data_IF_931454482091
#
_entry.id   IF_931454482091
#
_cell.length_a   1.000
_cell.length_b   1.000
_cell.length_c   1.000
_cell.angle_alpha   90.00
_cell.angle_beta   90.00
_cell.angle_gamma   90.00
#
_symmetry.space_group_name_H-M   'P 1'
#
loop_
_entity.id
_entity.type
_entity.pdbx_description
1 polymer ?
#
# COMPACT_ATOMS: atom_id res chain seq x y z
N UNK A 1 0.53 1.75 -21.94
CA UNK A 1 1.70 0.74 -21.78
C UNK A 1 3.20 1.97 -21.24
N UNK A 2 3.50 0.98 -19.69
CA UNK A 2 4.36 1.85 -19.01
C UNK A 2 5.56 2.22 -20.14
N UNK A 3 6.36 3.07 -20.44
CA UNK A 3 7.40 3.68 -21.08
C UNK A 3 8.62 3.91 -20.22
N UNK A 4 9.80 4.00 -20.67
CA UNK A 4 10.61 4.65 -19.84
C UNK A 4 10.61 5.56 -20.00
N UNK A 5 11.12 6.37 -18.43
CA UNK A 5 11.00 8.02 -18.53
C UNK A 5 9.55 8.43 -17.64
N UNK A 6 8.39 7.47 -17.77
CA UNK A 6 7.23 7.85 -17.06
C UNK A 6 7.30 7.80 -15.73
N UNK A 7 6.74 8.68 -15.49
CA UNK A 7 6.56 9.26 -13.92
C UNK A 7 5.73 8.29 -13.39
N UNK A 8 5.45 6.94 -12.35
CA UNK A 8 4.79 6.32 -11.71
C UNK A 8 4.04 6.29 -10.53
N UNK A 9 2.70 6.26 -10.61
CA UNK A 9 1.96 6.85 -9.35
C UNK A 9 1.56 5.01 -8.94
N UNK A 10 2.34 5.44 -7.48
CA UNK A 10 1.60 3.67 -6.77
C UNK A 10 -0.04 4.42 -6.03
N UNK A 11 -0.34 3.57 -5.72
CA UNK A 11 -1.55 3.84 -4.55
C UNK A 11 -1.53 3.43 -3.62
N UNK A 12 -2.04 4.18 -2.73
CA UNK A 12 -1.77 3.88 -0.94
C UNK A 12 -2.47 3.08 -0.72
N UNK A 13 -2.21 1.39 -0.36
CA UNK A 13 -3.00 0.47 -0.09
C UNK A 13 -2.73 0.59 1.83
N UNK A 14 -1.32 0.76 2.31
CA UNK A 14 -0.83 0.68 3.51
C UNK A 14 0.55 1.66 3.55
N UNK A 15 1.03 1.98 4.17
CA UNK A 15 2.39 2.39 4.75
C UNK A 15 3.56 1.60 4.05
N UNK A 16 3.37 0.36 4.47
CA UNK A 16 4.71 -0.45 4.35
C UNK A 16 4.53 -1.07 2.57
N UNK A 17 3.28 -1.24 2.08
CA UNK A 17 3.04 -2.22 0.81
C UNK A 17 3.33 -0.66 -0.12
N UNK A 18 2.49 -0.05 0.19
CA UNK A 18 2.93 1.53 -0.73
C UNK A 18 4.40 1.89 -1.26
N UNK A 19 5.08 1.90 0.20
CA UNK A 19 6.38 2.33 -0.10
C UNK A 19 7.06 1.24 -0.37
N UNK A 20 7.20 -0.18 -0.62
CA UNK A 20 7.92 -1.33 -1.21
C UNK A 20 7.58 -1.27 -2.26
N UNK A 21 6.13 -1.15 -2.95
CA UNK A 21 6.02 -0.97 -4.19
C UNK A 21 6.75 0.17 -5.29
N UNK A 22 7.11 1.34 -4.25
CA UNK A 22 7.58 2.43 -5.55
C UNK A 22 8.93 2.32 -5.43
N UNK A 23 9.81 1.92 -4.08
CA UNK A 23 10.90 1.12 -4.20
C UNK A 23 11.41 0.32 -5.34
N UNK A 24 10.54 -0.56 -5.38
CA UNK A 24 10.82 -1.93 -6.15
C UNK A 24 10.48 -1.24 -7.60
N UNK A 25 10.06 0.14 -8.16
CA UNK A 25 9.83 0.32 -9.26
C UNK A 25 11.38 1.70 -9.71
N UNK A 26 11.76 1.89 -8.39
CA UNK A 26 12.46 2.83 -8.38
C UNK A 26 13.96 2.01 -9.12
N UNK A 27 13.85 0.52 -7.93
CA UNK A 27 15.11 -0.16 -8.05
C UNK A 27 15.14 -0.28 -10.05
N UNK A 28 14.02 -0.33 -10.51
CA UNK A 28 14.21 -0.53 -12.00
C UNK A 28 14.43 0.52 -12.52
N UNK A 29 14.85 1.91 -12.45
CA UNK A 29 15.22 2.92 -13.00
C UNK A 29 13.64 4.37 -13.14
N UNK A 30 12.31 3.60 -12.32
CA UNK A 30 11.54 4.41 -12.36
C UNK A 30 11.43 5.59 -11.54
N UNK A 31 10.91 6.88 -12.07
CA UNK A 31 10.59 8.01 -10.78
C UNK A 31 9.04 7.18 -10.04
N UNK A 32 8.79 6.80 -9.12
CA UNK A 32 7.93 6.37 -8.51
C UNK A 32 7.57 6.84 -7.38
N UNK A 33 5.93 7.44 -7.38
CA UNK A 33 5.68 8.11 -5.95
C UNK A 33 4.45 7.66 -5.45
N UNK A 34 4.02 7.40 -4.40
CA UNK A 34 3.42 6.95 -3.52
C UNK A 34 1.98 7.66 -3.99
N UNK A 35 0.74 7.80 -3.74
CA UNK A 35 -0.27 8.91 -3.61
C UNK A 35 -0.26 9.17 -2.53
N UNK A 36 -1.08 10.33 -2.20
CA UNK A 36 -1.46 10.71 -0.82
C UNK A 36 -2.20 10.14 0.10
N UNK A 37 -2.50 9.95 1.41
CA UNK A 37 -3.62 8.67 2.32
C UNK A 37 -4.24 10.17 3.07
N UNK A 38 -4.69 10.74 2.15
CA UNK A 38 -6.03 12.01 3.51
C UNK A 38 -7.29 11.98 2.86
N UNK A 39 -8.22 12.61 3.90
CA UNK A 39 -9.73 13.32 3.82
C UNK A 39 -9.93 14.00 2.08
N UNK A 40 -8.59 14.32 1.86
CA UNK A 40 -8.63 15.92 0.93
C UNK A 40 -9.11 15.16 -0.58
N UNK A 41 -7.97 13.80 -0.60
CA UNK A 41 -8.20 12.48 -1.82
C UNK A 41 -9.75 12.17 -2.12
N UNK A 42 -10.20 11.58 -1.04
CA UNK A 42 -11.52 11.21 -1.33
C UNK A 42 -12.46 12.26 -1.53
N UNK A 43 -12.40 13.39 -1.22
CA UNK A 43 -13.31 14.92 -1.37
C UNK A 43 -12.81 15.07 -3.50
N UNK A 44 -11.78 15.32 -3.30
CA UNK A 44 -11.42 15.47 -4.86
C UNK A 44 -11.88 14.00 -5.95
N UNK A 45 -11.72 12.61 -5.39
CA UNK A 45 -12.29 11.27 -5.96
C UNK A 45 -13.79 11.44 -6.39
N UNK A 46 -14.92 11.62 -5.52
CA UNK A 46 -16.13 12.04 -5.22
C UNK A 46 -16.26 13.56 -6.08
N UNK A 47 -15.84 14.05 -6.06
CA UNK A 47 -16.12 15.45 -7.13
C UNK A 47 -16.12 14.85 -8.70
N UNK A 48 -15.32 13.89 -9.18
CA UNK A 48 -15.20 13.29 -9.98
C UNK A 48 -15.95 12.41 -10.54
N UNK A 49 -16.42 11.42 -9.63
CA UNK A 49 -17.25 10.11 -9.21
C UNK A 49 -18.11 10.07 -10.03
N UNK A 50 -19.18 8.82 -10.48
CA UNK A 50 -20.92 9.04 -11.11
C UNK A 50 -21.58 9.00 -10.03
N UNK A 51 -20.74 8.36 -8.91
CA UNK A 51 -21.56 8.19 -7.29
C UNK A 51 -21.87 6.29 -7.13
N UNK A 52 -21.71 5.71 -8.18
CA UNK A 52 -21.99 4.27 -7.85
C UNK A 52 -20.32 3.29 -8.12
N UNK A 53 -19.16 4.45 -7.56
CA UNK A 53 -18.24 4.05 -7.25
C UNK A 53 -17.83 2.97 -6.04
N UNK A 54 -16.80 2.24 -6.00
CA UNK A 54 -16.47 1.76 -4.72
C UNK A 54 -15.76 3.21 -4.13
N UNK A 55 -15.29 3.10 -3.00
CA UNK A 55 -14.84 4.01 -2.29
C UNK A 55 -13.17 4.18 -2.19
N UNK A 56 -12.35 2.16 -2.60
CA UNK A 56 -11.03 2.70 -2.90
C UNK A 56 -10.49 2.68 -4.31
N UNK A 57 -11.76 2.76 -5.50
CA UNK A 57 -11.78 3.75 -6.58
C UNK A 57 -11.59 5.24 -6.82
N UNK A 58 -12.36 5.49 -5.79
CA UNK A 58 -13.01 7.08 -5.72
C UNK A 58 -11.67 7.69 -5.38
N UNK A 59 -10.84 6.73 -4.04
CA UNK A 59 -9.64 7.26 -3.31
C UNK A 59 -8.55 7.23 -4.40
N UNK A 60 -8.10 6.07 -5.15
CA UNK A 60 -6.83 6.40 -6.00
C UNK A 60 -7.34 7.35 -6.91
N UNK A 61 -8.13 7.39 -7.36
CA UNK A 61 -8.33 8.49 -8.59
C UNK A 61 -8.06 9.70 -8.14
N UNK A 62 -8.87 10.24 -6.87
CA UNK A 62 -8.78 11.58 -5.96
C UNK A 62 -6.88 11.46 -5.98
N UNK A 63 -6.34 10.79 -5.47
CA UNK A 63 -5.34 10.73 -4.84
C UNK A 63 -4.08 11.30 -5.92
N UNK A 64 -4.26 10.50 -7.48
CA UNK A 64 -3.72 10.37 -8.58
C UNK A 64 -3.88 12.33 -9.34
N UNK A 65 -5.42 12.62 -8.95
CA UNK A 65 -5.51 13.85 -9.29
C UNK A 65 -4.86 14.84 -8.38
N UNK A 66 -5.16 14.72 -7.48
CA UNK A 66 -3.84 15.76 -6.58
C UNK A 66 -2.87 15.65 -6.68
N UNK A 67 -2.01 14.44 -7.02
CA UNK A 67 -0.82 14.42 -6.88
C UNK A 67 -0.07 14.97 -8.15
N UNK A 68 -0.77 14.97 -9.30
CA UNK A 68 -0.63 15.17 -10.83
C UNK A 68 -0.71 16.41 -10.58
N UNK A 69 -2.02 17.31 -9.98
CA UNK A 69 -1.85 18.65 -10.03
C UNK A 69 -1.12 19.58 -8.91
N UNK A 70 -0.81 19.12 -7.92
CA UNK A 70 0.63 19.59 -6.79
C UNK A 70 1.67 19.24 -7.59
N UNK A 71 2.06 18.61 -8.23
CA UNK A 71 3.78 18.17 -8.28
C UNK A 71 3.61 18.43 -10.22
N UNK A 72 2.17 19.47 -10.42
CA UNK A 72 2.69 20.21 -11.95
C UNK A 72 2.75 18.72 -13.13
N UNK A 73 2.25 17.72 -13.19
CA UNK A 73 3.05 16.26 -13.44
C UNK A 73 2.32 16.55 -14.70
N UNK A 74 2.89 16.19 -15.97
CA UNK A 74 2.51 15.59 -17.69
C UNK A 74 1.30 14.41 -17.44
N UNK A 75 0.48 14.59 -17.85
CA UNK A 75 -0.37 13.54 -17.71
C UNK A 75 -0.26 12.36 -18.67
N UNK A 76 0.57 12.44 -19.44
CA UNK A 76 0.58 11.71 -21.20
C UNK A 76 2.38 11.04 -20.77
N UNK A 77 3.13 11.61 -19.66
CA UNK A 77 3.78 11.10 -19.40
C UNK A 77 3.85 10.29 -18.00
N UNK A 78 3.05 9.98 -17.14
CA UNK A 78 2.42 9.35 -16.27
C UNK A 78 1.53 8.07 -16.00
N UNK A 79 1.90 7.50 -15.84
CA UNK A 79 1.30 5.99 -15.58
C UNK A 79 0.84 5.63 -14.01
N UNK A 80 -0.58 5.45 -13.83
CA UNK A 80 -1.15 5.01 -12.34
C UNK A 80 -0.84 3.53 -12.31
N UNK A 81 0.09 2.95 -11.51
CA UNK A 81 -0.53 1.42 -11.32
C UNK A 81 -1.24 0.82 -10.55
N UNK A 82 -1.82 0.04 -11.74
CA UNK A 82 -3.37 -0.54 -10.64
C UNK A 82 -3.10 -2.25 -10.69
N UNK A 83 -3.09 -2.85 -9.85
CA UNK A 83 -2.72 -4.51 -9.54
C UNK A 83 -4.24 -4.86 -10.61
N UNK A 84 -4.02 -5.34 -11.25
CA UNK A 84 -5.41 -6.61 -11.68
C UNK A 84 -5.38 -7.40 -11.01
N UNK A 85 -6.60 -8.09 -10.13
CA UNK A 85 -6.84 -9.54 -10.01
C UNK A 85 -8.10 -9.90 -10.43
N UNK A 86 -8.38 -11.09 -10.91
CA UNK A 86 -9.28 -11.41 -11.39
C UNK A 86 -10.53 -12.09 -9.99
N UNK A 87 -11.25 -11.24 -9.45
CA UNK A 87 -11.29 -11.72 -8.05
C UNK A 87 -13.35 -11.68 -8.61
N UNK A 88 -14.27 -11.73 -8.02
CA UNK A 88 -15.78 -11.82 -7.98
C UNK A 88 -16.15 -10.73 -7.48
N UNK A 89 -15.14 -9.26 -7.35
CA UNK A 89 -15.44 -8.08 -7.28
C UNK A 89 -15.68 -6.79 -8.08
N UNK A 90 -15.99 -5.30 -8.37
CA UNK A 90 -15.76 -4.67 -8.88
C UNK A 90 -14.16 -4.13 -9.44
N UNK A 91 -13.18 -4.72 -8.49
CA UNK A 91 -11.77 -4.19 -8.38
C UNK A 91 -10.99 -3.95 -10.04
N UNK A 92 -11.73 -4.77 -10.84
CA UNK A 92 -11.29 -5.18 -12.32
C UNK A 92 -11.49 -3.93 -13.06
N UNK A 93 -12.82 -3.30 -12.54
CA UNK A 93 -12.85 -1.85 -12.89
C UNK A 93 -12.36 -0.77 -12.96
N UNK A 94 -11.61 -0.81 -11.64
CA UNK A 94 -10.80 0.60 -11.15
C UNK A 94 -10.14 1.19 -12.63
N UNK A 95 -9.26 0.39 -12.96
CA UNK A 95 -8.66 1.24 -14.30
C UNK A 95 -9.29 1.89 -14.75
N UNK A 96 -10.83 1.69 -15.59
CA UNK A 96 -12.19 2.48 -16.11
C UNK A 96 -12.11 3.29 -15.43
N UNK A 97 -12.69 3.19 -14.30
CA UNK A 97 -13.28 4.21 -13.40
C UNK A 97 -12.04 4.91 -12.65
N UNK A 98 -11.11 5.09 -12.46
CA UNK A 98 -9.59 6.01 -12.64
C UNK A 98 -9.48 6.68 -13.55
N UNK A 99 -9.77 6.26 -14.69
CA UNK A 99 -9.67 6.76 -16.32
C UNK A 99 -10.17 8.02 -16.58
N UNK A 100 -11.97 7.67 -16.34
CA UNK A 100 -13.16 8.36 -16.28
C UNK A 100 -12.89 9.53 -15.32
N UNK A 101 -12.25 9.35 -14.21
CA UNK A 101 -12.59 10.54 -13.07
C UNK A 101 -11.17 11.52 -13.28
N UNK A 102 -10.20 10.98 -14.19
CA UNK A 102 -8.63 11.69 -14.50
C UNK A 102 -9.58 12.57 -15.55
N UNK A 103 -10.26 12.03 -16.30
CA UNK A 103 -10.52 12.79 -17.21
C UNK A 103 -11.28 13.80 -17.20
N UNK A 104 -12.58 13.49 -16.49
CA UNK A 104 -13.23 14.61 -15.73
C UNK A 104 -12.48 15.49 -15.38
N UNK A 105 -11.31 15.40 -14.51
CA UNK A 105 -10.84 16.48 -13.97
C UNK A 105 -9.92 17.01 -14.85
N UNK A 106 -9.72 17.36 -16.23
CA UNK A 106 -9.07 17.39 -16.86
C UNK A 106 -7.55 17.03 -17.64
N UNK A 107 -7.27 15.89 -16.82
CA UNK A 107 -6.39 15.19 -16.63
C UNK A 107 -5.77 14.03 -18.08
N UNK A 108 -6.59 14.53 -19.31
CA UNK A 108 -6.18 14.00 -20.40
C UNK A 108 -4.58 13.08 -20.83
N UNK A 109 -4.96 11.68 -21.35
CA UNK A 109 -3.61 11.48 -21.63
C UNK A 109 -3.10 9.70 -20.62
N UNK A 110 -3.73 10.31 -19.24
CA UNK A 110 -2.78 9.48 -18.12
C UNK A 110 -2.97 7.56 -18.36
N UNK A 111 -2.38 7.63 -18.21
CA UNK A 111 -1.34 6.10 -18.89
C UNK A 111 -2.21 5.62 -17.78
N UNK A 112 -3.33 4.40 -17.35
CA UNK A 112 -3.85 3.96 -16.23
C UNK A 112 -3.29 2.47 -16.75
N UNK A 113 -2.76 1.13 -15.97
CA UNK A 113 -1.75 -0.07 -16.38
C UNK A 113 -2.64 -0.98 -15.49
N UNK A 114 -3.20 -1.97 -16.33
CA UNK A 114 -3.38 -3.47 -15.57
C UNK A 114 -2.36 -4.51 -15.22
N UNK A 115 -2.14 -4.18 -14.59
CA UNK A 115 -1.23 -5.69 -13.72
C UNK A 115 -1.67 -6.52 -13.57
N UNK A 116 -1.28 -7.53 -14.35
CA UNK A 116 -2.14 -8.83 -14.11
C UNK A 116 -1.05 -9.76 -13.33
N UNK A 117 -1.46 -10.10 -11.73
CA UNK A 117 -0.38 -10.70 -10.98
C UNK A 117 -0.21 -12.24 -11.94
N UNK A 118 -0.91 -12.78 -12.42
CA UNK A 118 -0.82 -14.39 -12.92
C UNK A 118 0.19 -14.02 -14.53
N UNK A 119 0.25 -12.95 -15.07
CA UNK A 119 0.86 -12.61 -16.17
C UNK A 119 1.64 -11.16 -16.13
N UNK A 120 2.52 -11.14 -15.28
CA UNK A 120 3.04 -9.45 -15.34
C UNK A 120 4.16 -9.02 -15.83
N UNK A 121 4.93 -10.01 -16.55
CA UNK A 121 5.32 -10.08 -17.80
C UNK A 121 5.23 -9.45 -18.76
N UNK A 122 3.46 -9.25 -18.79
CA UNK A 122 3.04 -8.52 -20.25
C UNK A 122 2.94 -6.54 -20.06
N UNK A 123 3.34 -6.51 -18.63
CA UNK A 123 2.93 -5.09 -18.87
C UNK A 123 4.25 -4.44 -17.69
N UNK A 124 5.34 -5.37 -17.11
CA UNK A 124 5.99 -4.72 -15.89
C UNK A 124 6.98 -5.27 -16.79
N UNK A 125 8.30 -4.75 -16.41
CA UNK A 125 9.68 -5.25 -17.18
C UNK A 125 10.31 -6.44 -15.89
N UNK A 126 10.71 -7.53 -16.79
CA UNK A 126 11.96 -8.33 -15.63
C UNK A 126 11.27 -9.01 -14.65
N UNK A 127 11.64 -8.64 -13.29
CA UNK A 127 11.26 -9.43 -12.21
C UNK A 127 10.43 -8.32 -11.50
N UNK A 128 9.95 -7.30 -11.87
CA UNK A 128 9.27 -6.56 -10.84
C UNK A 128 7.90 -7.11 -10.32
N UNK A 129 7.02 -7.27 -11.45
CA UNK A 129 5.79 -7.89 -10.61
C UNK A 129 6.13 -9.06 -9.74
N UNK A 130 6.94 -10.38 -9.89
CA UNK A 130 7.57 -11.07 -8.89
C UNK A 130 7.96 -10.50 -7.43
N UNK A 131 8.67 -9.11 -7.92
CA UNK A 131 9.16 -8.33 -6.52
C UNK A 131 7.64 -7.66 -6.17
N UNK A 132 7.14 -7.14 -6.52
CA UNK A 132 5.82 -6.53 -6.17
C UNK A 132 5.17 -7.34 -4.88
N UNK A 133 4.63 -8.99 -5.89
CA UNK A 133 4.54 -9.76 -4.71
C UNK A 133 5.17 -10.00 -3.75
N UNK A 134 6.34 -10.31 -3.85
CA UNK A 134 7.10 -10.69 -2.60
C UNK A 134 7.37 -9.63 -1.59
N UNK A 135 7.13 -8.69 -1.75
CA UNK A 135 7.14 -7.45 -1.11
C UNK A 135 5.83 -7.12 0.01
N UNK A 136 4.86 -7.45 -0.81
CA UNK A 136 3.46 -7.41 -0.13
C UNK A 136 3.33 -8.44 0.64
N UNK A 137 3.92 -9.95 0.87
CA UNK A 137 3.88 -10.97 1.68
C UNK A 137 4.67 -10.26 3.04
N UNK A 138 5.91 -9.74 2.56
CA UNK A 138 6.79 -9.53 3.30
C UNK A 138 5.95 -8.05 4.59
N UNK A 139 5.56 -7.28 4.20
CA UNK A 139 4.77 -6.42 4.66
C UNK A 139 3.48 -6.92 5.05
N UNK A 140 2.71 -7.51 5.02
CA UNK A 140 1.93 -8.41 5.61
C UNK A 140 2.66 -9.04 6.61
N UNK A 141 3.20 -9.83 6.52
CA UNK A 141 4.36 -10.57 7.76
C UNK A 141 4.35 -9.79 8.97
N UNK A 142 4.95 -8.56 8.59
CA UNK A 142 5.52 -7.69 9.11
C UNK A 142 3.72 -6.72 10.33
N UNK A 143 3.23 -6.18 9.55
CA UNK A 143 2.16 -6.10 9.96
C UNK A 143 1.74 -7.31 11.25
N UNK A 144 1.36 -8.44 10.93
CA UNK A 144 1.37 -9.78 11.76
C UNK A 144 2.10 -9.74 12.43
N UNK A 145 3.75 -9.52 12.68
CA UNK A 145 4.18 -9.25 13.88
C UNK A 145 4.02 -8.40 14.56
N UNK A 146 4.11 -7.25 14.15
CA UNK A 146 3.72 -5.82 14.89
C UNK A 146 2.46 -6.00 15.40
N UNK A 147 1.04 -6.59 14.89
CA UNK A 147 0.09 -6.32 15.55
C UNK A 147 -0.21 -7.74 16.74
N UNK A 148 0.85 -8.37 16.94
CA UNK A 148 1.16 -9.32 17.95
C UNK A 148 1.95 -9.15 18.66
N UNK A 149 2.56 -7.99 18.72
CA UNK A 149 3.54 -7.69 19.78
C UNK A 149 3.29 -6.41 20.61
N UNK A 150 2.71 -5.22 19.72
CA UNK A 150 2.15 -4.04 20.18
C UNK A 150 1.50 -4.12 21.51
N UNK A 151 0.54 -4.91 21.66
CA UNK A 151 -1.02 -4.55 23.11
C UNK A 151 0.18 -5.07 24.21
N UNK A 152 1.39 -5.90 23.83
CA UNK A 152 1.78 -6.81 25.01
C UNK A 152 3.17 -5.87 25.55
N UNK A 153 3.70 -4.97 24.59
CA UNK A 153 5.02 -3.83 24.91
C UNK A 153 5.32 -3.34 25.97
N UNK A 154 6.44 -3.58 26.92
CA UNK A 154 6.88 -2.87 27.99
C UNK A 154 6.82 -1.67 28.09
N UNK A 155 7.78 -1.09 27.05
CA UNK A 155 7.75 0.02 26.64
C UNK A 155 7.56 0.42 25.48
N UNK A 156 6.28 1.55 25.54
CA UNK A 156 5.42 2.11 25.37
C UNK A 156 6.47 2.59 23.62
N UNK A 157 5.30 2.34 22.68
CA UNK A 157 6.13 2.11 21.06
C UNK A 157 7.54 1.99 20.58
N UNK A 158 7.78 1.12 21.51
CA UNK A 158 8.80 0.27 21.06
C UNK A 158 7.98 -0.82 19.49
N UNK A 159 7.17 -1.66 20.03
CA UNK A 159 6.78 -1.90 18.23
C UNK A 159 6.69 -0.80 17.22
N UNK A 160 6.41 0.28 17.42
CA UNK A 160 6.22 1.29 16.45
C UNK A 160 7.11 1.52 16.21
N UNK A 161 8.41 2.18 16.52
CA UNK A 161 9.84 2.27 16.43
C UNK A 161 10.54 0.81 15.20
N UNK A 162 10.12 -0.12 15.67
CA UNK A 162 10.28 -1.39 15.52
C UNK A 162 9.70 -1.92 13.84
N UNK A 163 8.33 -0.77 13.49
CA UNK A 163 7.46 -1.02 12.27
C UNK A 163 8.10 -0.17 11.62
N UNK A 164 9.22 1.18 11.93
CA UNK A 164 9.97 1.92 10.95
C UNK A 164 11.49 1.38 10.71
N UNK A 165 11.52 0.59 11.92
CA UNK A 165 12.98 0.08 11.40
C UNK A 165 13.01 -0.67 10.19
N UNK A 166 11.72 -1.87 10.52
CA UNK A 166 11.69 -2.80 9.53
C UNK A 166 11.19 -2.81 8.20
N UNK A 167 10.66 -1.34 8.30
CA UNK A 167 10.44 -0.43 6.32
C UNK A 167 11.72 -0.05 5.91
N UNK A 168 12.81 0.80 7.14
CA UNK A 168 14.14 0.52 6.58
C UNK A 168 14.64 -0.66 6.21
N UNK A 169 14.70 -1.55 7.01
CA UNK A 169 15.82 -2.75 6.76
C UNK A 169 15.10 -3.54 5.21
N UNK A 170 13.86 -3.27 4.78
CA UNK A 170 13.38 -4.08 3.56
C UNK A 170 13.62 -3.13 2.96
N UNK A 171 13.95 -1.94 2.96
CA UNK A 171 13.96 -0.58 1.67
C UNK A 171 15.25 -0.68 1.10
N UNK A 172 16.18 -0.81 2.44
CA UNK A 172 17.82 -0.94 1.78
C UNK A 172 18.31 -1.84 1.32
N UNK A 173 17.25 -3.27 1.67
CA UNK A 173 17.53 -4.73 0.90
C UNK A 173 16.83 -4.53 -0.34
N UNK A 174 15.60 -3.78 -0.89
CA UNK A 174 15.68 -3.79 -2.02
C UNK A 174 16.60 -2.65 -3.20
N UNK A 175 17.20 -1.55 -2.67
CA UNK A 175 17.88 -1.06 -3.22
C UNK A 175 19.31 -1.67 -3.56
N UNK A 176 19.64 -2.04 -2.33
CA UNK A 176 21.50 -3.05 -2.73
C UNK A 176 20.84 -4.79 -3.36
N UNK A 177 19.75 -4.99 -3.74
CA UNK A 177 19.14 -6.11 -4.43
C UNK A 177 19.37 -7.55 -4.09
N UNK A 178 19.30 -7.38 -1.93
CA UNK A 178 19.21 -8.16 -1.46
C UNK A 178 18.03 -9.32 -1.01
N UNK A 179 18.31 -10.47 -0.90
CA UNK A 179 17.06 -11.55 -0.88
C UNK A 179 16.04 -11.41 -0.05
N UNK A 180 15.20 -11.02 -0.29
CA UNK A 180 13.88 -10.48 1.10
C UNK A 180 13.61 -11.60 2.04
N UNK A 181 14.18 -12.95 1.93
CA UNK A 181 13.79 -13.53 3.19
C UNK A 181 14.95 -13.31 4.08
N UNK A 182 16.11 -13.00 3.72
CA UNK A 182 17.10 -12.70 4.42
C UNK A 182 17.29 -11.22 5.33
N UNK A 183 16.51 -9.91 4.67
CA UNK A 183 15.74 -9.37 5.03
C UNK A 183 14.86 -9.42 6.29
N UNK A 184 14.20 -10.31 5.76
CA UNK A 184 12.95 -10.61 6.84
C UNK A 184 13.17 -11.27 8.16
N UNK A 185 14.66 -12.42 8.10
CA UNK A 185 15.35 -12.69 9.15
C UNK A 185 15.67 -11.56 9.81
N UNK A 186 16.32 -10.36 9.69
CA UNK A 186 16.46 -9.34 10.46
C UNK A 186 15.20 -8.75 11.47
N UNK A 187 14.11 -8.44 10.48
CA UNK A 187 12.87 -7.90 11.15
C UNK A 187 12.83 -9.02 12.15
N UNK A 188 12.15 -9.82 11.77
CA UNK A 188 11.90 -11.33 12.72
C UNK A 188 12.69 -10.89 14.00
N UNK A 189 13.96 -11.16 13.73
CA UNK A 189 14.70 -10.79 15.07
C UNK A 189 14.93 -9.47 15.64
N UNK A 190 14.71 -8.17 15.17
CA UNK A 190 14.11 -7.03 15.46
C UNK A 190 12.85 -6.98 16.77
N UNK A 191 11.29 -7.43 15.85
CA UNK A 191 10.22 -7.77 16.61
C UNK A 191 10.86 -8.79 18.19
N UNK A 192 11.50 -9.66 17.74
CA UNK A 192 11.96 -10.89 19.15
C UNK A 192 12.45 -10.19 19.99
N UNK A 193 13.49 -9.20 19.86
CA UNK A 193 13.85 -8.20 20.65
C UNK A 193 12.86 -7.22 21.90
N UNK A 194 11.93 -7.24 21.49
CA UNK A 194 11.14 -5.77 22.05
C UNK A 194 10.56 -7.10 23.25
N UNK A 195 10.99 -6.46 24.51
CA UNK A 195 10.32 -6.71 25.75
C UNK A 195 8.64 -6.73 26.38
N UNK A 196 7.83 -7.91 26.54
CA UNK A 196 6.55 -7.69 26.31
C UNK A 196 6.23 -8.70 27.75
N UNK A 197 4.87 -7.82 28.08
CA UNK A 197 4.66 -8.44 29.23
C UNK A 197 3.22 -9.42 28.81
N UNK A 198 3.37 -10.58 28.71
CA UNK A 198 2.73 -12.10 28.13
C UNK A 198 1.84 -12.76 29.22
N UNK A 199 1.73 -12.06 30.50
CA UNK A 199 0.84 -12.57 31.70
C UNK A 199 -0.64 -12.64 31.61
N UNK A 200 -1.35 -11.42 30.74
CA UNK A 200 -2.10 -12.20 30.26
C UNK A 200 -2.61 -11.71 28.96
N UNK A 201 -3.64 -12.90 28.55
CA UNK A 201 -3.48 -13.07 26.82
C UNK A 201 -5.11 -11.36 26.68
N UNK A 202 -4.46 -11.05 26.10
CA UNK A 202 -5.46 -9.65 25.33
C UNK A 202 -7.13 -10.22 24.87
N UNK A 203 -7.88 -10.05 24.59
CA UNK A 203 -8.95 -10.44 23.68
C UNK A 203 -8.48 -10.15 22.01
N UNK A 204 -8.85 -11.12 21.39
CA UNK A 204 -8.59 -10.91 20.33
C UNK A 204 -9.59 -10.74 18.95
N UNK A 205 -9.44 -9.76 18.42
CA UNK A 205 -10.02 -9.01 17.34
C UNK A 205 -10.06 -9.19 15.69
N UNK A 206 -10.92 -9.83 15.19
CA UNK A 206 -10.64 -9.79 14.15
C UNK A 206 -11.05 -8.84 13.26
N UNK A 207 -10.55 -7.94 12.09
CA UNK A 207 -11.17 -6.88 11.67
C UNK A 207 -10.77 -7.34 10.52
N UNK A 208 -12.28 -7.33 9.71
CA UNK A 208 -12.88 -8.22 8.55
C UNK A 208 -13.24 -6.94 7.57
N UNK A 209 -12.97 -7.21 6.42
CA UNK A 209 -13.95 -6.42 5.41
C UNK A 209 -12.58 -5.97 3.78
N UNK A 210 -13.49 -4.90 3.31
CA UNK A 210 -12.57 -4.56 1.81
C UNK A 210 -11.09 -4.52 2.51
N UNK A 211 -10.11 -5.23 1.63
CA UNK A 211 -9.34 -5.18 1.70
C UNK A 211 -8.18 -3.52 1.67
N UNK A 212 -8.61 -2.89 0.90
CA UNK A 212 -8.32 -1.55 0.89
C UNK A 212 -8.52 -0.51 2.48
N UNK A 213 -9.79 -0.90 2.81
CA UNK A 213 -10.48 0.00 3.47
C UNK A 213 -9.76 -0.64 4.67
N UNK A 214 -9.59 -2.04 5.09
CA UNK A 214 -9.10 -2.52 6.32
C UNK A 214 -7.30 -2.20 6.88
N UNK A 215 -6.61 -1.90 6.08
CA UNK A 215 -5.75 -1.58 5.65
C UNK A 215 -5.16 0.18 5.48
N UNK A 216 -6.19 0.87 5.36
CA UNK A 216 -5.67 2.50 4.69
C UNK A 216 -5.90 2.46 6.43
N UNK A 217 -5.63 3.57 7.58
CA UNK A 217 -5.46 3.58 8.93
C UNK A 217 -6.65 5.08 8.61
N UNK A 218 -6.64 6.29 7.45
CA UNK A 218 -7.43 7.25 7.24
C UNK A 218 -8.91 6.82 6.84
N UNK A 219 -9.13 5.95 6.08
CA UNK A 219 -10.10 5.45 5.36
C UNK A 219 -10.88 4.74 6.79
N UNK A 220 -10.06 3.93 7.34
CA UNK A 220 -10.93 2.99 8.58
C UNK A 220 -10.85 4.07 9.95
N UNK A 221 -10.44 5.13 9.87
CA UNK A 221 -10.17 6.19 10.89
C UNK A 221 -9.49 5.27 12.42
N UNK A 222 -8.03 4.52 11.69
CA UNK A 222 -7.49 4.04 12.67
C UNK A 222 -7.92 3.01 13.52
N UNK A 223 -9.36 2.15 13.00
CA UNK A 223 -10.03 1.17 13.91
C UNK A 223 -8.46 0.07 14.09
N UNK A 224 -7.62 -0.17 13.90
CA UNK A 224 -6.71 -1.24 14.73
C UNK A 224 -6.21 -0.32 15.53
N UNK A 225 -5.78 0.60 15.76
CA UNK A 225 -5.39 1.39 16.68
C UNK A 225 -5.95 1.30 18.12
N UNK A 226 -7.54 1.84 17.64
CA UNK A 226 -8.22 2.28 18.49
C UNK A 226 -8.66 1.08 19.45
N UNK A 227 -8.62 -0.20 18.59
CA UNK A 227 -9.33 -1.44 19.20
C UNK A 227 -7.66 -1.82 20.16
N UNK A 228 -6.39 -1.69 20.02
CA UNK A 228 -5.37 -2.09 20.80
C UNK A 228 -5.46 -1.06 21.52
N UNK A 229 -5.61 0.18 21.63
CA UNK A 229 -5.28 1.26 22.86
C UNK A 229 -6.77 1.02 23.86
N UNK A 230 -7.91 0.08 23.52
CA UNK A 230 -8.50 -0.59 24.32
C UNK A 230 -8.25 -1.65 24.95
N UNK A 231 -7.23 -2.39 24.67
CA UNK A 231 -6.86 -2.91 25.14
C UNK A 231 -6.74 -4.78 24.46
N UNK A 232 -6.87 -4.87 23.15
CA UNK A 232 -7.39 -5.85 21.84
C UNK A 232 -6.19 -6.12 21.20
N UNK A 233 -6.24 -6.90 21.32
CA UNK A 233 -4.96 -7.76 20.03
C UNK A 233 -5.88 -8.22 18.73
N UNK A 234 -5.17 -7.07 17.61
CA UNK A 234 -5.81 -7.45 16.50
C UNK A 234 -4.96 -8.47 15.88
N UNK A 235 -6.32 -9.25 15.02
CA UNK A 235 -6.05 -10.11 14.09
C UNK A 235 -6.56 -9.78 12.49
N UNK A 236 -5.35 -10.21 12.05
CA UNK A 236 -5.67 -9.43 10.55
C UNK A 236 -5.50 -10.64 9.62
N UNK A 237 -6.79 -10.90 9.14
CA UNK A 237 -6.81 -12.42 7.97
C UNK A 237 -6.14 -11.67 6.83
N UNK A 238 -5.20 -12.71 6.55
CA UNK A 238 -4.10 -12.87 5.38
C UNK A 238 -4.87 -12.61 3.87
#
# INVERSE_FOLDING_TARGET
DLASGDTVLIPYVNRLISAFWAESFRTEGFDARVLENSERILHTGYRHANGGECMPAVAIAGGAIELIRSQKLEPSSTFLYLPAVCMACNFPQFPVMASMATESAGLKGLKVGRVNFLNPGAVLPGMLGMRLFETSVIASLIYKLYHRIRPYEREDGAADRALGDAEGIVLRALRDREGMRKAFGRVAELFRGIERDDAERRPRVAVLGDMYVKYNEVVNQQVTRRIEDLGGEIVLPS
#
